data_IF_399122887648
#
_entry.id   IF_399122887648
#
_cell.length_a   1.000
_cell.length_b   1.000
_cell.length_c   1.000
_cell.angle_alpha   90.00
_cell.angle_beta   90.00
_cell.angle_gamma   90.00
#
_symmetry.space_group_name_H-M   'P 1'
#
loop_
_entity.id
_entity.type
_entity.pdbx_description
1 polymer ?
#
# COMPACT_ATOMS: atom_id res chain seq x y z
N UNK A 1 41.39 42.37 -4.43
CA UNK A 1 39.99 43.08 -5.32
C UNK A 1 39.15 42.22 -6.25
N UNK A 2 38.05 42.79 -6.13
CA UNK A 2 37.16 41.25 -7.12
C UNK A 2 37.44 41.60 -8.52
N UNK A 3 36.55 40.60 -9.21
CA UNK A 3 35.69 40.78 -9.92
C UNK A 3 36.37 40.21 -11.45
N UNK A 4 35.86 39.56 -12.23
CA UNK A 4 34.24 39.31 -12.96
C UNK A 4 34.65 38.33 -14.29
N UNK A 5 33.00 37.48 -14.18
CA UNK A 5 32.39 37.03 -14.69
C UNK A 5 33.03 37.20 -16.58
N UNK A 6 32.89 36.20 -17.33
CA UNK A 6 32.35 35.75 -18.45
C UNK A 6 32.87 34.78 -19.99
N UNK A 7 32.84 33.76 -20.37
CA UNK A 7 31.61 33.83 -21.00
C UNK A 7 31.52 32.17 -21.68
N UNK A 8 30.22 31.73 -21.44
CA UNK A 8 29.94 30.54 -22.37
C UNK A 8 31.03 30.10 -23.62
N UNK A 9 30.72 28.90 -24.11
CA UNK A 9 30.04 27.96 -24.93
C UNK A 9 30.30 26.50 -25.16
N UNK A 10 29.07 25.74 -25.42
CA UNK A 10 28.68 24.58 -25.74
C UNK A 10 29.79 23.60 -26.69
N UNK A 11 30.31 22.58 -26.13
CA UNK A 11 30.45 21.28 -27.10
C UNK A 11 29.95 19.96 -26.49
N UNK A 12 28.92 19.44 -26.91
CA UNK A 12 29.06 17.70 -27.20
C UNK A 12 29.06 16.75 -25.73
N UNK A 13 28.06 15.95 -25.61
CA UNK A 13 27.61 14.84 -25.31
C UNK A 13 28.91 13.86 -25.59
N UNK A 14 29.23 13.33 -24.57
CA UNK A 14 29.87 12.67 -24.45
C UNK A 14 29.71 10.75 -23.70
N UNK A 15 28.82 10.03 -24.21
CA UNK A 15 28.53 8.76 -23.51
C UNK A 15 29.48 8.41 -22.49
N UNK A 16 29.30 7.89 -21.07
CA UNK A 16 30.13 6.98 -20.21
C UNK A 16 29.37 6.43 -19.37
N UNK A 17 28.60 4.91 -19.17
CA UNK A 17 27.73 5.03 -17.76
C UNK A 17 28.80 4.35 -16.92
N UNK A 18 28.95 4.62 -15.85
CA UNK A 18 28.98 3.89 -14.76
C UNK A 18 29.53 5.25 -13.22
N UNK A 19 28.01 5.06 -12.63
CA UNK A 19 28.30 5.45 -11.21
C UNK A 19 26.65 5.63 -11.33
N UNK A 20 25.81 4.75 -11.00
CA UNK A 20 24.02 5.02 -10.20
C UNK A 20 25.14 4.88 -8.38
N UNK A 21 25.38 6.16 -8.28
CA UNK A 21 25.23 6.76 -7.40
C UNK A 21 23.78 6.27 -6.22
N UNK A 22 23.61 5.24 -5.76
CA UNK A 22 22.64 4.79 -5.30
C UNK A 22 22.47 5.67 -3.84
N UNK A 23 22.32 6.93 -4.24
CA UNK A 23 22.11 7.97 -2.97
C UNK A 23 20.34 7.81 -2.66
N UNK A 24 20.68 7.19 -1.81
CA UNK A 24 19.99 7.08 -0.72
C UNK A 24 19.50 8.40 -0.07
N UNK A 25 19.20 9.24 -1.57
CA UNK A 25 18.27 10.37 -0.44
C UNK A 25 17.28 10.22 -0.37
N UNK A 26 16.77 9.69 0.79
CA UNK A 26 15.32 9.93 1.97
C UNK A 26 14.78 11.19 1.44
N UNK A 27 14.09 11.40 0.59
CA UNK A 27 13.55 12.44 -0.43
C UNK A 27 12.76 13.14 0.84
N UNK A 28 13.04 14.11 1.23
CA UNK A 28 12.04 15.29 2.13
C UNK A 28 10.67 14.48 1.92
N UNK A 29 10.09 14.34 2.80
CA UNK A 29 8.88 13.52 3.00
C UNK A 29 7.65 15.01 2.68
N UNK A 30 7.61 15.19 1.64
CA UNK A 30 6.60 16.39 0.62
C UNK A 30 5.42 15.49 0.15
N UNK A 31 4.75 14.42 0.91
CA UNK A 31 4.28 13.55 0.34
C UNK A 31 2.77 14.38 1.04
N UNK A 32 1.77 15.00 0.58
CA UNK A 32 0.62 15.75 0.95
C UNK A 32 -0.08 14.92 1.88
N UNK A 33 0.35 15.65 3.38
CA UNK A 33 0.07 14.90 4.61
C UNK A 33 -1.95 14.98 4.69
N UNK A 34 -2.34 15.65 3.38
CA UNK A 34 -3.77 15.21 3.79
C UNK A 34 -4.07 13.81 2.57
N UNK A 35 -3.38 13.71 1.52
CA UNK A 35 -3.75 12.74 0.87
C UNK A 35 -3.31 11.55 1.63
N UNK A 36 -2.11 11.67 2.21
CA UNK A 36 -2.16 10.41 3.21
C UNK A 36 -2.89 10.23 4.30
N UNK A 37 -3.65 10.88 5.48
CA UNK A 37 -4.68 11.06 6.11
C UNK A 37 -6.04 10.62 5.50
N UNK A 38 -6.13 11.01 4.20
CA UNK A 38 -7.04 10.54 3.35
C UNK A 38 -7.28 9.39 2.86
N UNK A 39 -5.90 8.72 2.54
CA UNK A 39 -5.82 6.93 1.95
C UNK A 39 -6.03 6.11 3.17
N UNK A 40 -5.97 7.26 4.57
CA UNK A 40 -5.61 6.13 5.91
C UNK A 40 -6.96 6.17 6.28
N UNK A 41 -7.62 7.07 6.25
CA UNK A 41 -9.45 7.04 6.83
C UNK A 41 -9.61 6.12 6.09
N UNK A 42 -9.65 6.17 4.47
CA UNK A 42 -10.28 5.01 3.29
C UNK A 42 -9.84 3.07 3.94
N UNK A 43 -8.20 2.89 4.29
CA UNK A 43 -8.23 1.68 4.71
C UNK A 43 -8.50 1.42 5.85
N UNK A 44 -8.92 2.56 7.12
CA UNK A 44 -8.86 1.81 8.05
C UNK A 44 -10.93 1.22 8.37
N UNK A 45 -11.45 2.38 7.28
CA UNK A 45 -12.66 2.42 7.41
C UNK A 45 -13.07 0.67 6.78
N UNK A 46 -12.45 0.79 5.61
CA UNK A 46 -12.18 -0.49 4.86
C UNK A 46 -11.93 -1.92 5.78
N UNK A 47 -10.81 -1.71 6.91
CA UNK A 47 -10.47 -2.89 7.25
C UNK A 47 -11.74 -3.17 8.09
N UNK A 48 -12.21 -2.55 8.82
CA UNK A 48 -13.86 -3.26 9.76
C UNK A 48 -14.57 -3.49 8.67
N UNK A 49 -14.81 -2.89 7.26
CA UNK A 49 -15.81 -3.51 6.67
C UNK A 49 -15.51 -5.20 5.81
N UNK A 50 -14.02 -5.13 5.61
CA UNK A 50 -13.15 -6.56 5.59
C UNK A 50 -13.58 -7.52 6.41
N UNK A 51 -12.86 -6.82 7.41
CA UNK A 51 -13.37 -8.05 9.04
C UNK A 51 -14.42 -8.24 9.19
N UNK A 52 -15.93 -7.59 8.99
CA UNK A 52 -17.13 -7.66 9.31
C UNK A 52 -17.31 -8.79 7.89
N UNK A 53 -17.11 -8.35 6.85
CA UNK A 53 -17.44 -9.50 5.49
C UNK A 53 -16.99 -11.00 5.81
N UNK A 54 -15.95 -10.99 6.39
CA UNK A 54 -15.02 -12.15 6.58
C UNK A 54 -16.03 -12.55 7.35
N UNK A 55 -16.35 -12.09 9.08
CA UNK A 55 -16.82 -12.66 9.71
C UNK A 55 -18.36 -13.01 9.36
N UNK A 56 -18.76 -12.42 8.48
CA UNK A 56 -20.10 -12.56 7.76
C UNK A 56 -19.96 -14.09 6.97
N UNK A 57 -18.76 -14.02 6.64
CA UNK A 57 -18.43 -15.03 5.32
C UNK A 57 -18.89 -14.53 3.98
N UNK A 58 -19.03 -13.12 3.52
CA UNK A 58 -20.03 -13.22 2.91
C UNK A 58 -18.73 -12.73 1.49
N UNK A 59 -18.42 -13.70 0.93
CA UNK A 59 -17.38 -13.64 -0.58
C UNK A 59 -17.96 -12.50 -1.92
N UNK A 60 -19.20 -11.66 -1.34
CA UNK A 60 -19.39 -10.57 -2.82
C UNK A 60 -18.95 -9.52 -2.10
N UNK A 61 -19.40 -9.44 -0.70
CA UNK A 61 -18.99 -8.27 -0.17
C UNK A 61 -17.90 -8.00 0.39
N UNK A 62 -16.93 -9.03 0.12
CA UNK A 62 -15.36 -9.43 0.20
C UNK A 62 -14.47 -8.76 -0.89
N UNK A 63 -15.26 -9.23 -2.47
CA UNK A 63 -14.90 -9.49 -4.03
C UNK A 63 -15.11 -7.97 -4.26
N UNK A 64 -16.33 -7.38 -3.88
CA UNK A 64 -16.36 -5.81 -3.74
C UNK A 64 -15.70 -4.59 -3.02
N UNK A 65 -15.11 -5.16 -1.79
CA UNK A 65 -14.43 -4.83 -1.14
C UNK A 65 -12.93 -4.20 -1.64
N UNK A 66 -12.23 -6.07 -2.18
CA UNK A 66 -11.61 -6.23 -3.11
C UNK A 66 -11.57 -4.72 -4.08
N UNK A 67 -12.38 -4.94 -5.12
CA UNK A 67 -12.48 -4.16 -6.19
C UNK A 67 -12.50 -2.49 -5.25
N UNK A 68 -13.20 -1.74 -4.55
CA UNK A 68 -12.80 -0.98 -4.23
C UNK A 68 -11.48 -0.35 -3.60
N UNK A 69 -10.87 -1.18 -2.92
CA UNK A 69 -9.11 -0.76 -2.86
C UNK A 69 -8.51 -0.77 -3.63
N UNK A 70 -8.80 -1.86 -4.43
CA UNK A 70 -8.18 -1.79 -6.38
C UNK A 70 -8.37 -0.59 -7.26
N UNK A 71 -9.22 0.32 -7.27
CA UNK A 71 -9.45 1.60 -7.03
C UNK A 71 -8.39 2.46 -6.56
N UNK A 72 -8.55 2.38 -5.33
CA UNK A 72 -6.93 3.05 -4.53
C UNK A 72 -5.90 2.84 -4.71
N UNK A 73 -5.47 1.62 -5.16
CA UNK A 73 -4.23 1.15 -5.65
C UNK A 73 -3.91 1.89 -6.79
N UNK A 74 -5.02 1.64 -7.86
CA UNK A 74 -4.71 2.34 -9.48
C UNK A 74 -4.43 3.67 -9.11
N UNK A 75 -4.88 4.49 -8.39
CA UNK A 75 -4.63 6.14 -8.51
C UNK A 75 -3.33 6.23 -7.57
N UNK A 76 -2.71 5.09 -6.92
CA UNK A 76 -1.72 5.03 -6.12
C UNK A 76 -0.31 4.39 -7.18
N UNK A 77 -1.07 3.66 -8.43
CA UNK A 77 0.27 3.04 -9.46
C UNK A 77 0.05 4.49 -10.42
N UNK A 78 -1.03 4.67 -10.58
CA UNK A 78 -1.13 6.13 -11.51
C UNK A 78 -0.08 7.43 -11.50
N UNK A 79 -0.09 7.80 -9.91
CA UNK A 79 0.75 8.19 -9.40
C UNK A 79 2.51 8.20 -9.01
N UNK A 80 2.73 6.82 -9.05
CA UNK A 80 4.08 6.46 -9.14
C UNK A 80 4.44 6.22 -10.88
N UNK A 81 3.71 6.04 -11.88
CA UNK A 81 4.00 6.41 -13.25
C UNK A 81 4.21 7.80 -13.60
N UNK A 82 3.45 8.46 -12.85
CA UNK A 82 3.47 9.89 -12.98
C UNK A 82 4.88 10.51 -12.38
N UNK A 83 5.74 9.48 -11.63
CA UNK A 83 7.46 10.50 -10.96
C UNK A 83 6.84 10.15 -9.54
N UNK A 84 5.65 9.96 -8.69
CA UNK A 84 5.26 9.93 -7.03
C UNK A 84 5.92 8.72 -6.60
N UNK A 85 5.97 8.68 -5.52
CA UNK A 85 6.24 7.71 -4.57
C UNK A 85 4.96 7.08 -4.13
N UNK A 86 4.86 5.70 -3.65
CA UNK A 86 4.03 4.29 -3.17
C UNK A 86 4.09 4.70 -2.33
N UNK A 87 2.78 5.21 -0.98
CA UNK A 87 3.13 5.49 0.22
C UNK A 87 3.38 4.07 1.23
N UNK A 88 3.65 3.82 2.61
CA UNK A 88 2.88 2.98 3.04
C UNK A 88 0.87 2.80 3.51
N UNK A 89 0.59 3.74 3.44
CA UNK A 89 -1.01 3.70 3.56
C UNK A 89 -1.56 3.03 2.19
N UNK A 90 -0.74 3.16 0.77
CA UNK A 90 -1.26 2.10 0.11
C UNK A 90 -0.70 0.99 -0.44
N UNK A 91 0.29 0.74 0.52
CA UNK A 91 1.30 -1.00 0.35
C UNK A 91 0.09 -1.20 1.97
N UNK A 92 -0.41 -1.42 2.66
CA UNK A 92 -1.40 -1.62 3.13
C UNK A 92 -2.53 -1.58 3.06
N UNK A 93 -2.89 -0.49 1.49
CA UNK A 93 -4.31 -1.11 1.24
C UNK A 93 -4.32 -1.84 -0.18
N UNK A 94 -2.84 -2.70 -0.40
CA UNK A 94 -2.66 -3.21 -1.51
C UNK A 94 -2.87 -4.94 -0.13
N UNK A 95 -2.46 -5.07 0.33
CA UNK A 95 -2.38 -6.17 1.45
C UNK A 95 -3.62 -6.14 1.85
N UNK A 96 -4.42 -5.02 2.40
CA UNK A 96 -6.08 -5.65 2.72
C UNK A 96 -6.54 -5.82 1.37
N UNK A 97 -6.41 -5.67 0.24
CA UNK A 97 -7.68 -6.06 -0.79
C UNK A 97 -6.97 -7.53 -1.36
N UNK A 98 -5.92 -7.18 -1.30
CA UNK A 98 -5.19 -9.14 -1.51
C UNK A 98 -5.78 -10.22 -0.64
N UNK A 99 -6.10 -9.76 0.68
CA UNK A 99 -6.37 -10.89 1.70
C UNK A 99 -7.63 -10.61 1.74
N UNK A 100 -8.57 -9.56 1.02
CA UNK A 100 -10.20 -9.37 0.58
C UNK A 100 -10.66 -10.47 -0.17
N UNK A 101 -9.78 -10.50 -0.92
CA UNK A 101 -10.09 -11.36 -2.53
C UNK A 101 -9.76 -12.40 -2.34
N UNK A 102 -8.26 -12.92 -2.01
CA UNK A 102 -7.93 -14.16 -1.72
C UNK A 102 -9.07 -14.75 -0.88
N UNK A 103 -9.43 -14.10 0.58
CA UNK A 103 -10.81 -14.55 1.46
C UNK A 103 -11.85 -15.06 0.72
N UNK A 104 -12.06 -13.74 -0.46
CA UNK A 104 -13.38 -14.27 -1.09
C UNK A 104 -13.56 -15.83 -1.72
N UNK A 105 -12.21 -16.06 -2.76
CA UNK A 105 -12.02 -16.95 -3.55
C UNK A 105 -11.64 -18.28 -2.50
N UNK A 106 -10.80 -18.17 -1.20
CA UNK A 106 -10.85 -19.05 -0.49
C UNK A 106 -12.26 -19.77 0.24
N UNK A 107 -13.58 -18.48 0.34
CA UNK A 107 -14.45 -18.99 0.84
C UNK A 107 -15.33 -19.61 0.02
N UNK A 108 -15.57 -19.46 -1.50
CA UNK A 108 -15.61 -20.16 -2.33
C UNK A 108 -15.21 -21.54 -2.86
N UNK A 109 -14.03 -21.55 -2.53
CA UNK A 109 -12.90 -22.91 -2.98
C UNK A 109 -13.47 -24.12 -1.67
N UNK A 110 -12.58 -25.20 -2.53
CA UNK A 110 -13.10 -26.85 -1.38
C UNK A 110 -11.37 -26.93 -1.45
N UNK A 111 -11.37 -28.04 -0.69
CA UNK A 111 -10.58 -28.97 0.00
C UNK A 111 -8.96 -28.21 -0.11
N UNK A 112 -7.53 -28.64 -0.48
CA UNK A 112 -6.82 -27.59 -0.19
C UNK A 112 -6.39 -26.58 -0.52
N UNK A 113 -7.20 -26.22 -1.53
CA UNK A 113 -7.30 -24.68 -2.26
C UNK A 113 -7.50 -23.73 -1.18
N UNK A 114 -9.04 -24.18 -0.56
CA UNK A 114 -9.22 -23.23 0.74
C UNK A 114 -8.10 -23.26 1.60
N UNK A 115 -7.54 -24.04 1.83
CA UNK A 115 -6.56 -24.26 3.03
C UNK A 115 -5.63 -23.06 2.70
N UNK A 116 -4.88 -23.28 1.37
CA UNK A 116 -3.91 -22.42 0.50
C UNK A 116 -4.41 -20.73 0.93
N UNK A 117 -5.56 -21.01 0.13
CA UNK A 117 -5.97 -19.78 0.12
C UNK A 117 -6.37 -18.69 1.65
N UNK A 118 -6.79 -19.17 2.44
CA UNK A 118 -6.93 -18.67 3.84
C UNK A 118 -5.49 -18.52 4.41
N UNK A 119 -4.57 -19.13 4.31
CA UNK A 119 -3.21 -18.88 4.45
C UNK A 119 -2.31 -18.06 4.01
N UNK A 120 -2.62 -17.81 2.78
CA UNK A 120 -2.01 -16.24 2.14
C UNK A 120 -3.01 -15.26 2.26
N UNK A 121 -4.13 -15.54 2.93
CA UNK A 121 -5.34 -14.43 3.30
C UNK A 121 -4.69 -14.16 4.54
N UNK A 122 -4.22 -15.09 5.26
CA UNK A 122 -3.77 -14.71 6.65
C UNK A 122 -2.52 -14.06 7.31
N UNK A 123 -1.82 -14.26 5.81
CA UNK A 123 -0.48 -13.92 5.79
C UNK A 123 -0.64 -12.49 5.13
N UNK A 124 -1.13 -12.16 4.12
CA UNK A 124 -1.44 -10.71 3.77
C UNK A 124 -1.90 -10.39 4.62
N UNK A 125 -2.88 -10.31 5.52
CA UNK A 125 -3.39 -9.79 6.92
C UNK A 125 -2.41 -9.46 7.85
N UNK A 126 -1.44 -10.20 8.14
CA UNK A 126 -0.28 -10.10 8.87
C UNK A 126 0.82 -8.59 8.02
N UNK A 127 0.83 -8.77 7.30
CA UNK A 127 1.71 -7.73 6.31
C UNK A 127 0.71 -6.42 5.97
N UNK A 128 -0.73 -6.13 6.25
CA UNK A 128 -1.73 -5.29 6.47
C UNK A 128 -1.27 -5.00 7.83
N UNK A 129 -1.09 -5.30 8.69
CA UNK A 129 -0.92 -4.88 10.41
C UNK A 129 0.42 -3.98 10.30
N UNK A 130 1.22 -4.30 9.37
CA UNK A 130 2.57 -4.05 9.67
C UNK A 130 2.68 -3.00 8.85
N UNK A 131 2.47 -2.71 7.41
CA UNK A 131 2.26 -1.52 6.59
C UNK A 131 1.11 -0.39 7.49
N UNK A 132 0.15 -1.09 8.07
CA UNK A 132 -0.88 0.12 8.87
C UNK A 132 -0.25 0.75 9.79
N UNK A 133 0.51 0.20 10.57
CA UNK A 133 1.70 0.49 11.71
C UNK A 133 2.67 1.67 10.76
N UNK A 134 2.98 1.41 9.97
CA UNK A 134 3.74 2.69 9.11
C UNK A 134 3.31 3.36 8.62
N UNK A 135 2.06 3.43 8.42
CA UNK A 135 0.74 4.36 7.64
C UNK A 135 0.78 5.27 8.86
N UNK A 136 0.07 4.59 10.19
CA UNK A 136 -0.19 5.57 11.22
C UNK A 136 0.68 6.68 11.46
N UNK A 137 2.04 5.56 11.76
CA UNK A 137 3.37 6.81 12.00
C UNK A 137 3.60 7.82 10.80
N UNK A 138 3.35 7.75 9.83
CA UNK A 138 3.66 8.45 8.31
C UNK A 138 2.49 9.46 8.44
N UNK A 139 1.23 9.07 8.68
CA UNK A 139 0.26 9.54 9.52
C UNK A 139 0.08 10.66 10.48
N UNK A 140 1.07 10.64 11.52
CA UNK A 140 1.31 11.12 12.49
C UNK A 140 0.01 11.02 13.76
N UNK A 141 -0.70 9.65 13.28
CA UNK A 141 -1.99 8.82 14.46
C UNK A 141 -0.67 8.08 14.94
N UNK A 142 -2.26 8.16 16.05
CA UNK A 142 -1.92 6.82 17.28
C UNK A 142 -1.70 5.35 16.73
N UNK A 143 -0.98 4.65 16.70
CA UNK A 143 -0.72 3.45 16.24
C UNK A 143 -2.14 2.49 16.23
N UNK A 144 -2.88 2.04 15.52
CA UNK A 144 -3.37 1.24 15.82
C UNK A 144 -3.62 -0.09 15.92
N UNK A 145 -4.02 -1.06 16.51
CA UNK A 145 -3.42 -2.50 16.31
C UNK A 145 -3.79 -3.33 15.14
N UNK A 146 -4.50 -2.57 13.99
CA UNK A 146 -5.12 -3.54 12.99
C UNK A 146 -5.51 -4.91 13.09
N UNK A 147 -5.46 -5.65 14.13
CA UNK A 147 -5.92 -6.99 13.95
C UNK A 147 -7.14 -7.44 13.98
N UNK A 148 -7.89 -6.48 13.32
CA UNK A 148 -9.53 -7.32 13.47
C UNK A 148 -9.80 -8.17 11.83
N UNK A 149 -8.73 -7.72 10.38
CA UNK A 149 -8.78 -8.74 9.81
C UNK A 149 -8.47 -9.97 9.68
N UNK A 150 -6.68 -9.99 10.75
CA UNK A 150 -6.17 -11.22 11.25
C UNK A 150 -7.17 -12.19 12.50
N UNK A 151 -7.84 -11.45 13.23
CA UNK A 151 -8.88 -12.44 14.07
C UNK A 151 -9.63 -12.72 13.41
N UNK A 152 -10.26 -12.21 12.11
CA UNK A 152 -11.66 -12.44 11.33
C UNK A 152 -11.36 -13.41 10.63
N UNK A 153 -10.01 -13.52 10.05
CA UNK A 153 -9.30 -14.66 9.37
C UNK A 153 -8.90 -16.11 10.26
N UNK A 154 -8.68 -16.30 11.67
CA UNK A 154 -8.13 -16.81 12.21
C UNK A 154 -9.66 -17.75 12.86
N UNK A 155 -10.62 -16.93 13.21
CA UNK A 155 -11.78 -18.07 13.35
C UNK A 155 -12.79 -18.42 11.69
N UNK A 156 -11.97 -18.76 10.95
CA UNK A 156 -12.72 -19.29 10.12
C UNK A 156 -12.14 -20.81 9.71
#
# INVERSE_FOLDING_TARGET
MQGRFGRRSTCWLALGPAAISLILTTGAMAQDRGQVSAVHRQVSAAEARVAKAISAKDSNSLSRLGNELGKIIETALQRRENGGEVSSCDMAAHSLAFAAVTSADGLISRGEARKLLMQDSISAASDFQKDMQACDRQASRAAGSHTSVVKALRAL
#
